data_IF_495584141407
#
_entry.id   IF_495584141407
#
_cell.length_a   1.000
_cell.length_b   1.000
_cell.length_c   1.000
_cell.angle_alpha   90.00
_cell.angle_beta   90.00
_cell.angle_gamma   90.00
#
_symmetry.space_group_name_H-M   'P 1'
#
loop_
_entity.id
_entity.type
_entity.pdbx_description
1 polymer ?
#
# COMPACT_ATOMS: atom_id res chain seq x y z
N UNK A 1 -21.02 12.57 42.87
CA UNK A 1 -21.48 11.45 42.19
C UNK A 1 -21.99 11.74 40.02
N UNK A 2 -21.21 11.88 39.46
CA UNK A 2 -21.74 11.36 38.12
C UNK A 2 -20.57 10.61 36.64
N UNK A 3 -20.26 9.88 36.95
CA UNK A 3 -19.08 9.20 36.10
C UNK A 3 -19.68 9.38 34.12
N UNK A 4 -18.68 10.33 33.72
CA UNK A 4 -19.00 10.65 32.38
C UNK A 4 -18.09 9.51 31.23
N UNK A 5 -19.20 8.48 31.54
CA UNK A 5 -18.49 7.33 30.59
C UNK A 5 -18.80 7.47 28.78
N UNK A 6 -17.80 8.43 28.10
CA UNK A 6 -17.14 8.09 26.82
C UNK A 6 -18.12 7.08 26.27
N UNK A 7 -18.67 7.69 25.16
CA UNK A 7 -19.12 6.36 24.32
C UNK A 7 -18.20 6.37 22.95
N UNK A 8 -18.02 5.33 22.71
CA UNK A 8 -17.86 4.93 20.81
C UNK A 8 -16.73 5.73 20.34
N UNK A 9 -15.12 5.63 20.49
CA UNK A 9 -14.09 5.95 19.89
C UNK A 9 -13.91 4.79 18.56
N UNK A 10 -14.06 3.87 18.86
CA UNK A 10 -14.57 2.81 18.07
C UNK A 10 -15.35 3.09 16.89
N UNK A 11 -16.86 3.68 16.83
CA UNK A 11 -17.91 4.04 16.09
C UNK A 11 -17.07 5.21 14.75
N UNK A 12 -16.78 5.97 15.34
CA UNK A 12 -16.61 7.33 15.12
C UNK A 12 -15.62 7.13 14.06
N UNK A 13 -14.52 6.26 14.54
CA UNK A 13 -13.00 5.50 13.28
C UNK A 13 -13.92 4.76 12.45
N UNK A 14 -14.58 3.89 12.50
CA UNK A 14 -15.34 3.56 11.51
C UNK A 14 -16.25 4.15 10.09
N UNK A 15 -16.65 4.88 11.09
CA UNK A 15 -17.53 5.80 10.45
C UNK A 15 -16.85 6.97 9.69
N UNK A 16 -15.41 7.71 10.17
CA UNK A 16 -14.21 8.10 9.70
C UNK A 16 -13.36 7.60 8.72
N UNK A 17 -13.69 6.39 8.35
CA UNK A 17 -12.64 4.80 7.32
C UNK A 17 -13.86 4.80 6.74
N UNK A 18 -14.85 4.55 6.79
CA UNK A 18 -16.05 3.91 5.89
C UNK A 18 -16.55 5.03 4.61
N UNK A 19 -16.83 6.42 5.27
CA UNK A 19 -16.77 7.69 4.71
C UNK A 19 -15.71 8.31 3.94
N UNK A 20 -14.12 8.00 4.51
CA UNK A 20 -13.45 8.19 3.45
C UNK A 20 -12.71 7.12 2.32
N UNK A 21 -13.11 5.51 2.48
CA UNK A 21 -13.59 4.59 1.50
C UNK A 21 -15.02 4.92 0.45
N UNK A 22 -15.61 6.08 0.70
CA UNK A 22 -16.32 6.53 0.02
C UNK A 22 -16.01 7.85 -0.94
N UNK A 23 -14.78 8.29 -0.83
CA UNK A 23 -14.52 9.42 -1.29
C UNK A 23 -14.01 9.18 -3.29
N UNK A 24 -14.35 9.47 -3.78
CA UNK A 24 -13.72 8.66 -5.20
C UNK A 24 -12.25 9.64 -5.50
N UNK A 25 -11.86 10.56 -5.16
CA UNK A 25 -10.65 11.47 -4.85
C UNK A 25 -9.97 10.65 -4.31
N UNK A 26 -9.78 9.47 -3.16
CA UNK A 26 -9.02 9.36 -2.52
C UNK A 26 -8.32 8.34 -2.81
N UNK A 27 -8.74 7.25 -3.95
CA UNK A 27 -8.26 6.38 -4.66
C UNK A 27 -7.52 7.44 -5.65
N UNK A 28 -7.98 8.43 -6.63
CA UNK A 28 -6.91 9.26 -7.44
C UNK A 28 -6.05 10.30 -6.92
N UNK A 29 -6.34 10.44 -5.70
CA UNK A 29 -5.39 11.36 -4.38
C UNK A 29 -4.31 10.07 -4.41
N UNK A 30 -3.89 8.70 -3.91
CA UNK A 30 -3.54 7.55 -3.84
C UNK A 30 -3.06 6.96 -4.89
N UNK A 31 -3.37 7.40 -6.55
CA UNK A 31 -3.24 7.25 -7.77
C UNK A 31 -2.17 8.36 -7.86
N UNK A 32 -2.15 9.64 -7.58
CA UNK A 32 -1.69 10.67 -8.05
C UNK A 32 -0.52 10.86 -6.89
N UNK A 33 -0.57 10.21 -5.62
CA UNK A 33 0.80 10.37 -4.53
C UNK A 33 1.51 9.29 -5.32
N UNK A 34 1.11 8.01 -6.19
CA UNK A 34 1.86 6.94 -6.70
C UNK A 34 1.93 7.59 -8.16
N UNK A 35 3.85 8.79 -8.22
CA UNK A 35 3.83 8.78 -9.37
C UNK A 35 3.91 8.25 -11.01
N UNK A 36 3.76 7.01 -10.72
CA UNK A 36 2.71 6.36 -11.82
C UNK A 36 1.59 6.02 -11.67
N UNK A 37 0.55 4.91 -12.69
CA UNK A 37 -0.67 4.42 -12.01
C UNK A 37 0.13 2.41 -12.10
N UNK A 38 -0.09 2.04 -10.59
CA UNK A 38 0.05 0.51 -10.49
C UNK A 38 -0.28 -0.17 -11.63
N UNK A 39 0.71 -1.22 -12.38
CA UNK A 39 0.36 -2.51 -13.30
C UNK A 39 -0.93 -3.53 -12.92
N UNK A 40 -1.23 -3.95 -13.27
CA UNK A 40 -2.44 -4.88 -12.79
C UNK A 40 -1.82 -5.79 -11.74
N UNK A 41 -0.30 -6.55 -12.27
CA UNK A 41 0.66 -7.10 -11.81
C UNK A 41 0.97 -6.63 -10.14
N UNK A 42 0.69 -5.30 -10.09
CA UNK A 42 1.45 -4.31 -8.85
C UNK A 42 0.45 -4.43 -7.67
N UNK A 43 -0.90 -3.97 -8.18
CA UNK A 43 -1.85 -4.56 -7.79
C UNK A 43 -2.34 -5.88 -7.47
N UNK A 44 -2.02 -6.75 -8.33
CA UNK A 44 -2.41 -8.56 -7.43
C UNK A 44 -1.21 -8.29 -6.36
N UNK A 45 -0.32 -7.84 -6.20
CA UNK A 45 0.23 -8.29 -5.50
C UNK A 45 0.68 -7.34 -4.20
N UNK A 46 -0.27 -5.89 -3.96
CA UNK A 46 -0.96 -5.33 -3.24
C UNK A 46 -2.21 -6.01 -2.35
N UNK A 47 -3.13 -6.37 -3.20
CA UNK A 47 -4.03 -7.19 -2.95
C UNK A 47 -3.88 -8.09 -1.49
N UNK A 48 -2.80 -9.50 -2.53
CA UNK A 48 -2.57 -10.43 -1.86
C UNK A 48 -1.67 -10.20 -0.24
N UNK A 49 -1.06 -8.86 -0.33
CA UNK A 49 -0.01 -8.80 0.76
C UNK A 49 -1.14 -8.13 1.90
N UNK A 50 -2.01 -7.56 1.24
CA UNK A 50 -2.98 -6.78 2.23
C UNK A 50 -4.04 -7.85 2.83
N UNK A 51 -3.79 -9.07 2.27
CA UNK A 51 -4.86 -9.90 2.82
C UNK A 51 -4.56 -10.92 4.04
N UNK A 52 -2.92 -11.12 3.30
CA UNK A 52 -1.92 -11.96 4.35
C UNK A 52 -1.86 -11.29 5.55
N UNK A 53 -1.66 -9.93 5.59
CA UNK A 53 -1.32 -8.93 7.05
C UNK A 53 -2.63 -8.34 7.84
N UNK A 54 -3.82 -8.83 7.08
CA UNK A 54 -4.71 -8.52 7.48
C UNK A 54 -5.48 -10.00 8.32
N UNK A 55 -4.58 -10.82 8.15
CA UNK A 55 -4.39 -12.85 9.06
C UNK A 55 -3.87 -12.42 10.12
N UNK A 56 -2.65 -11.25 10.32
CA UNK A 56 -2.17 -11.25 11.65
C UNK A 56 -0.55 -11.54 10.68
N UNK A 57 -0.12 -12.07 9.80
CA UNK A 57 1.10 -13.08 9.31
C UNK A 57 2.11 -11.43 8.99
N UNK A 58 2.74 -11.49 9.34
CA UNK A 58 3.89 -10.48 9.67
C UNK A 58 5.76 -10.92 9.23
N UNK A 59 5.34 -12.04 9.62
CA UNK A 59 6.63 -12.82 9.16
C UNK A 59 6.76 -13.30 7.41
N UNK A 60 8.05 -12.36 7.20
CA UNK A 60 8.35 -12.54 6.23
C UNK A 60 8.83 -13.53 5.01
N UNK A 61 9.03 -14.70 5.47
CA UNK A 61 8.71 -16.16 4.97
C UNK A 61 7.60 -16.80 5.27
N UNK A 62 6.45 -16.41 6.32
CA UNK A 62 4.94 -17.17 5.84
C UNK A 62 4.39 -15.78 4.81
N UNK A 63 4.36 -14.95 4.36
CA UNK A 63 4.08 -13.90 3.46
C UNK A 63 4.90 -14.31 2.28
N UNK A 64 6.13 -14.79 1.90
CA UNK A 64 6.17 -15.40 0.58
C UNK A 64 5.55 -17.01 0.64
N UNK A 65 5.28 -17.64 1.55
CA UNK A 65 5.34 -18.78 1.40
C UNK A 65 3.71 -18.82 0.99
N UNK A 66 2.86 -17.61 1.66
CA UNK A 66 1.40 -17.27 0.93
C UNK A 66 1.03 -17.15 0.12
N UNK A 67 2.45 -16.13 -0.48
CA UNK A 67 2.55 -15.44 -1.87
C UNK A 67 2.33 -16.56 -3.06
N UNK A 68 3.56 -17.53 -2.42
CA UNK A 68 3.59 -18.96 -4.03
C UNK A 68 2.53 -19.01 -3.60
N UNK A 69 1.79 -20.15 -2.71
CA UNK A 69 0.30 -20.74 -2.76
C UNK A 69 -0.68 -20.49 -3.41
N UNK A 70 -0.88 -18.88 -3.56
CA UNK A 70 -1.76 -18.05 -4.24
C UNK A 70 -1.34 -18.02 -5.46
N UNK A 71 0.04 -18.22 -5.97
CA UNK A 71 0.31 -17.99 -7.43
C UNK A 71 0.82 -16.71 -7.61
N UNK A 72 1.11 -15.76 -7.31
CA UNK A 72 1.12 -14.38 -7.32
C UNK A 72 2.40 -14.27 -8.09
N UNK A 73 2.32 -12.98 -9.05
CA UNK A 73 3.25 -13.21 -9.68
C UNK A 73 4.15 -11.67 -9.52
N UNK A 74 5.54 -12.13 -9.74
CA UNK A 74 6.39 -10.82 -9.05
C UNK A 74 5.97 -9.91 -10.18
N UNK A 75 5.80 -8.43 -9.69
CA UNK A 75 5.56 -7.85 -10.84
C UNK A 75 7.10 -7.04 -11.61
N UNK A 76 8.19 -7.30 -11.53
CA UNK A 76 9.03 -7.15 -11.69
C UNK A 76 9.95 -8.04 -12.20
N UNK A 77 9.91 -8.80 -11.58
CA UNK A 77 11.10 -9.99 -11.75
C UNK A 77 10.02 -11.21 -12.44
N UNK A 78 8.90 -11.09 -12.31
CA UNK A 78 7.64 -12.47 -13.08
C UNK A 78 7.62 -13.70 -12.83
N UNK A 79 8.46 -14.19 -11.80
CA UNK A 79 8.77 -14.93 -11.16
C UNK A 79 7.29 -15.63 -10.17
N UNK A 80 7.09 -16.81 -9.56
CA UNK A 80 5.48 -17.20 -9.05
C UNK A 80 6.38 -17.92 -7.94
N UNK A 81 7.75 -18.11 -7.39
CA UNK A 81 7.78 -18.86 -6.53
C UNK A 81 8.66 -17.83 -5.50
N UNK A 82 7.91 -17.41 -5.07
CA UNK A 82 8.47 -16.31 -3.58
C UNK A 82 9.39 -16.80 -2.38
N UNK A 83 10.76 -16.36 -1.98
CA UNK A 83 11.04 -16.40 -0.82
C UNK A 83 11.34 -15.54 0.18
N UNK A 84 11.66 -15.62 1.09
CA UNK A 84 12.03 -14.23 2.08
C UNK A 84 12.57 -13.10 1.51
N UNK A 85 14.36 -14.03 0.79
CA UNK A 85 14.98 -13.04 -0.29
C UNK A 85 14.49 -12.08 -1.38
N UNK A 86 13.65 -13.20 -1.94
CA UNK A 86 13.38 -12.63 -3.42
C UNK A 86 11.77 -11.38 -3.09
N UNK A 87 11.14 -12.01 -1.96
CA UNK A 87 10.39 -10.92 -2.01
C UNK A 87 10.98 -9.46 -1.00
N UNK A 88 12.07 -9.79 -0.34
CA UNK A 88 12.61 -8.04 0.04
C UNK A 88 12.86 -7.27 -1.03
N UNK A 89 14.16 -8.09 -2.06
CA UNK A 89 14.54 -7.37 -3.25
C UNK A 89 13.37 -6.73 -4.23
N UNK A 90 12.28 -8.01 -4.34
CA UNK A 90 10.92 -7.14 -5.48
C UNK A 90 10.41 -6.22 -5.16
N UNK A 91 10.08 -5.79 -3.59
CA UNK A 91 9.37 -4.75 -2.39
C UNK A 91 10.87 -3.54 -2.72
N UNK A 92 11.91 -3.89 -2.09
CA UNK A 92 13.18 -2.50 -2.51
C UNK A 92 12.92 -1.97 -4.03
N UNK A 93 13.14 -2.91 -5.14
CA UNK A 93 13.05 -2.62 -6.54
C UNK A 93 11.55 -1.92 -6.79
N UNK A 94 10.80 -2.17 -6.54
CA UNK A 94 8.94 -1.57 -6.64
C UNK A 94 9.40 -0.15 -5.99
N UNK A 95 9.77 -0.24 -4.30
CA UNK A 95 10.10 1.47 -3.59
C UNK A 95 10.73 2.44 -4.16
N UNK A 96 12.09 1.68 -5.18
CA UNK A 96 12.81 2.42 -5.66
C UNK A 96 12.24 2.95 -7.49
N UNK A 97 11.74 2.59 -7.96
CA UNK A 97 10.60 2.66 -8.95
C UNK A 97 9.83 3.13 -9.20
N UNK A 98 9.21 3.48 -7.93
CA UNK A 98 8.03 4.36 -7.06
C UNK A 98 8.71 6.02 -7.02
N UNK A 99 9.92 6.01 -6.33
CA UNK A 99 10.74 7.16 -5.57
C UNK A 99 10.91 7.82 -6.77
N UNK A 100 11.43 6.67 -7.81
CA UNK A 100 12.24 7.69 -9.07
C UNK A 100 10.86 8.26 -9.91
N UNK A 101 9.82 7.81 -9.70
CA UNK A 101 8.71 8.24 -10.24
C UNK A 101 8.13 9.32 -9.64
N UNK A 102 7.83 9.80 -8.47
CA UNK A 102 7.41 10.56 -7.13
C UNK A 102 8.79 11.51 -7.50
N UNK A 103 10.41 11.18 -7.45
CA UNK A 103 11.15 12.67 -8.50
C UNK A 103 10.96 13.47 -9.54
N UNK A 104 10.56 12.18 -10.52
CA UNK A 104 10.36 13.15 -12.10
C UNK A 104 8.76 13.91 -12.04
N UNK A 105 7.56 13.45 -11.16
CA UNK A 105 6.24 14.56 -11.15
C UNK A 105 6.49 15.49 -10.01
N UNK A 106 7.61 15.34 -9.12
CA UNK A 106 7.92 16.54 -8.16
C UNK A 106 8.20 17.84 -8.42
N UNK A 107 7.98 18.05 -10.31
CA UNK A 107 8.45 19.27 -10.88
C UNK A 107 7.09 19.65 -10.88
N UNK A 108 6.10 20.05 -9.70
CA UNK A 108 5.28 21.29 -9.37
C UNK A 108 5.59 21.68 -8.08
N UNK A 109 6.73 21.17 -6.91
CA UNK A 109 6.61 21.72 -5.71
C UNK A 109 7.51 22.80 -5.44
N UNK A 110 8.10 23.59 -6.63
CA UNK A 110 9.04 24.40 -6.40
C UNK A 110 8.36 25.66 -7.02
N UNK A 111 7.19 26.28 -6.50
CA UNK A 111 7.28 27.80 -6.50
C UNK A 111 7.97 28.25 -5.74
N UNK A 112 9.23 28.79 -5.99
CA UNK A 112 9.86 30.42 -5.01
C UNK A 112 9.10 31.31 -4.25
N UNK A 113 8.53 31.36 -3.56
CA UNK A 113 7.69 32.66 -3.67
C UNK A 113 8.31 32.53 -1.82
N UNK A 114 8.87 33.79 -1.72
CA UNK A 114 9.87 33.91 -0.37
C UNK A 114 11.12 34.57 0.27
N UNK A 115 11.62 35.65 -0.50
CA UNK A 115 11.98 36.74 -0.19
C UNK A 115 12.31 38.52 -0.91
#
# INVERSE_FOLDING_TARGET
MAEMKQPGSDDAFKEIMAAARAEPGRAELAHQSLGRPLSEAEQVLADALMDIYAQGETDQATVAAALTQRGVVAPNSGFRSWTAENLETELQTLNNDLDESYRENSFGAASPNGS
#
